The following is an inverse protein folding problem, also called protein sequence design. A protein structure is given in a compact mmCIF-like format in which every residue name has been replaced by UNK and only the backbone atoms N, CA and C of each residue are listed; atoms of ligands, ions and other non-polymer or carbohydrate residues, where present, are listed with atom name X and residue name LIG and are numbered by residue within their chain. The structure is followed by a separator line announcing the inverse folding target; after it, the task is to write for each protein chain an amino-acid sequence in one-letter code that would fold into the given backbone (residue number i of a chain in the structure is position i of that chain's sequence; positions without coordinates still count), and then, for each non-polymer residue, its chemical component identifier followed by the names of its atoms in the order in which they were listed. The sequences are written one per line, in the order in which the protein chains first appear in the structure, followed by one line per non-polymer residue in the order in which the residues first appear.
data_IF_301042931684
#
_entry.id   IF_301042931684
#
_cell.length_a   1.000
_cell.length_b   1.000
_cell.length_c   1.000
_cell.angle_alpha   90.00
_cell.angle_beta   90.00
_cell.angle_gamma   90.00
#
_symmetry.space_group_name_H-M   'P 1'
#
loop_
_entity.id
_entity.type
_entity.pdbx_description
1 polymer ?
#
# COMPACT_ATOMS: atom_id res chain seq x y z
N UNK A 1 -10.85 25.46 2.59
CA UNK A 1 -10.52 24.64 4.42
C UNK A 1 -9.57 24.30 3.89
N UNK A 2 -8.51 24.36 4.88
CA UNK A 2 -7.24 23.92 4.94
C UNK A 2 -7.20 22.84 5.37
N UNK A 3 -6.34 22.05 4.73
CA UNK A 3 -5.95 20.68 4.85
C UNK A 3 -5.49 20.51 6.48
N UNK A 4 -4.86 19.10 6.39
CA UNK A 4 -4.47 18.76 8.00
C UNK A 4 -2.40 18.99 7.10
N UNK A 5 -2.28 19.56 8.70
CA UNK A 5 -0.56 19.91 8.85
C UNK A 5 0.40 18.54 8.32
N UNK A 6 1.41 18.67 7.91
CA UNK A 6 1.91 18.03 7.43
C UNK A 6 2.50 17.05 8.73
N UNK A 7 2.67 17.64 10.04
CA UNK A 7 3.21 16.57 11.24
C UNK A 7 2.54 15.84 11.27
N UNK A 8 1.01 16.12 11.42
CA UNK A 8 -0.02 15.30 12.00
C UNK A 8 -0.64 14.45 10.64
N UNK A 9 0.33 14.27 9.73
CA UNK A 9 -0.38 13.02 8.59
C UNK A 9 1.00 11.91 8.88
N UNK A 10 2.32 12.45 9.14
CA UNK A 10 3.16 11.68 9.14
C UNK A 10 3.24 11.05 10.31
N UNK A 11 2.83 11.91 12.01
CA UNK A 11 2.58 11.35 13.16
C UNK A 11 1.79 10.03 12.94
N UNK A 12 0.39 9.98 11.76
CA UNK A 12 -0.57 9.18 11.67
C UNK A 12 0.19 7.86 11.00
N UNK A 13 0.55 8.23 10.03
CA UNK A 13 1.13 7.30 8.82
C UNK A 13 2.49 6.29 9.88
N UNK A 14 3.32 6.79 10.64
CA UNK A 14 4.54 5.87 11.42
C UNK A 14 3.55 5.38 12.48
N UNK A 15 2.66 6.18 12.99
CA UNK A 15 1.90 5.32 14.33
C UNK A 15 1.74 4.03 13.35
N UNK A 16 1.12 4.66 12.44
CA UNK A 16 0.00 2.85 11.97
C UNK A 16 0.60 2.00 11.63
N UNK A 17 2.38 2.59 10.92
CA UNK A 17 3.25 1.64 10.10
C UNK A 17 3.93 1.18 11.66
N UNK A 18 4.14 1.59 12.27
CA UNK A 18 4.74 0.69 13.85
C UNK A 18 3.74 -0.03 14.52
N UNK A 19 2.68 0.24 14.63
CA UNK A 19 1.43 -0.77 14.97
C UNK A 19 1.57 -1.74 14.15
N UNK A 20 1.20 -1.77 12.65
CA UNK A 20 1.73 -3.00 11.73
C UNK A 20 2.18 -3.82 11.92
N UNK A 21 3.60 -3.08 12.23
CA UNK A 21 5.16 -3.78 12.40
C UNK A 21 4.85 -4.79 13.76
N UNK A 22 4.24 -4.47 14.91
CA UNK A 22 4.17 -4.88 15.99
C UNK A 22 3.05 -6.11 15.69
N UNK A 23 2.17 -5.68 15.46
CA UNK A 23 0.86 -6.84 15.33
C UNK A 23 1.61 -7.93 13.90
N UNK A 24 2.47 -7.89 12.62
CA UNK A 24 2.85 -8.65 11.79
C UNK A 24 4.20 -9.42 12.75
N UNK A 25 5.17 -9.03 13.78
CA UNK A 25 6.20 -9.28 14.48
C UNK A 25 5.35 -10.19 15.34
N UNK A 26 4.20 -10.07 16.18
CA UNK A 26 3.27 -10.53 17.15
C UNK A 26 3.10 -12.08 16.66
N UNK A 27 2.55 -11.54 15.58
CA UNK A 27 1.60 -12.60 14.60
C UNK A 27 3.17 -13.96 13.74
N UNK A 28 3.78 -13.72 13.62
CA UNK A 28 5.53 -14.30 13.49
C UNK A 28 6.02 -14.96 14.23
N UNK A 29 6.17 -14.09 15.74
CA UNK A 29 6.52 -15.05 16.61
C UNK A 29 5.99 -15.94 17.56
N UNK A 30 4.14 -15.94 17.40
CA UNK A 30 3.29 -16.93 18.07
C UNK A 30 3.70 -18.03 16.85
N UNK A 31 3.59 -17.92 15.66
CA UNK A 31 3.54 -18.82 14.76
C UNK A 31 5.12 -19.73 14.77
N UNK A 32 5.96 -19.25 14.71
CA UNK A 32 7.20 -19.77 14.36
C UNK A 32 7.71 -20.33 16.21
N UNK A 33 7.80 -19.31 17.17
CA UNK A 33 8.44 -20.18 18.52
C UNK A 33 7.10 -21.35 19.12
N UNK A 34 5.56 -20.65 19.12
CA UNK A 34 4.62 -21.89 19.70
C UNK A 34 3.77 -22.57 18.82
N UNK A 35 3.96 -22.59 17.59
CA UNK A 35 3.38 -23.38 16.48
C UNK A 35 4.20 -24.98 15.78
N UNK A 36 5.61 -23.81 16.04
CA UNK A 36 6.50 -24.41 15.03
C UNK A 36 5.75 -24.65 13.67
N UNK A 37 5.24 -24.08 12.77
CA UNK A 37 4.72 -24.35 11.69
C UNK A 37 5.51 -23.60 10.62
N UNK A 38 5.62 -23.82 9.76
CA UNK A 38 6.38 -23.57 8.54
C UNK A 38 6.15 -22.21 8.15
N UNK A 39 6.48 -20.94 7.71
CA UNK A 39 5.93 -19.93 6.72
C UNK A 39 5.00 -19.98 5.84
N UNK A 40 3.75 -19.35 5.91
CA UNK A 40 2.65 -19.57 4.97
C UNK A 40 3.09 -18.46 4.24
N UNK A 41 2.40 -18.42 3.00
CA UNK A 41 2.54 -17.25 1.77
C UNK A 41 1.31 -16.11 2.23
N UNK A 42 0.40 -16.50 3.31
CA UNK A 42 0.08 -15.03 4.01
C UNK A 42 0.75 -14.38 4.83
N UNK A 43 1.72 -14.72 5.51
CA UNK A 43 3.01 -13.76 5.94
C UNK A 43 3.82 -13.74 5.23
N UNK A 44 4.89 -13.73 3.91
CA UNK A 44 5.26 -13.39 2.88
C UNK A 44 4.19 -12.57 2.54
N UNK A 45 2.73 -12.62 1.79
CA UNK A 45 2.61 -11.29 1.68
C UNK A 45 1.85 -10.07 2.26
N UNK A 46 1.69 -10.39 3.78
CA UNK A 46 1.83 -9.90 4.67
C UNK A 46 3.05 -8.52 5.21
N UNK A 47 4.63 -9.34 4.80
CA UNK A 47 5.65 -8.56 4.89
C UNK A 47 5.64 -7.45 3.65
N UNK A 48 5.69 -8.10 2.37
CA UNK A 48 5.61 -7.63 1.00
C UNK A 48 4.61 -6.09 1.32
N UNK A 49 3.76 -6.38 1.61
CA UNK A 49 2.35 -5.13 1.53
C UNK A 49 3.39 -4.08 3.03
N UNK A 50 4.02 -4.30 3.71
CA UNK A 50 4.59 -4.03 5.15
C UNK A 50 5.31 -2.89 4.48
N UNK A 51 6.11 -3.82 3.76
CA UNK A 51 7.34 -3.01 3.02
C UNK A 51 7.07 -1.76 1.96
N UNK A 52 5.87 -2.16 1.22
CA UNK A 52 5.23 -1.23 0.35
C UNK A 52 4.61 0.02 1.09
N UNK A 53 4.21 -0.27 2.26
CA UNK A 53 3.75 1.01 3.04
C UNK A 53 4.97 1.69 3.56
N UNK A 54 6.19 0.88 4.06
CA UNK A 54 7.51 1.49 4.18
C UNK A 54 7.80 2.80 3.09
N UNK A 55 7.91 1.72 1.62
CA UNK A 55 8.15 3.30 1.05
C UNK A 55 7.59 4.39 0.94
N UNK A 56 5.79 4.28 1.23
CA UNK A 56 5.33 5.68 1.41
C UNK A 56 5.10 6.01 2.39
N UNK A 57 5.79 5.69 3.48
CA UNK A 57 5.92 6.49 4.75
C UNK A 57 7.00 7.54 4.62
N UNK A 58 8.22 7.00 3.99
CA UNK A 58 9.65 7.48 3.79
C UNK A 58 8.98 8.62 2.57
N UNK A 59 8.46 8.29 1.56
CA UNK A 59 7.90 9.25 0.72
C UNK A 59 7.04 10.24 0.99
N UNK A 60 5.98 10.32 2.01
CA UNK A 60 6.11 10.86 2.95
C UNK A 60 6.53 12.42 3.49
N UNK A 61 7.56 11.91 4.33
CA UNK A 61 8.94 12.77 4.58
C UNK A 61 9.31 13.68 3.05
N UNK A 62 9.88 12.72 2.44
CA UNK A 62 10.30 13.19 1.21
C UNK A 62 9.32 14.74 0.74
N UNK A 63 8.16 14.81 0.94
CA UNK A 63 7.13 15.48 0.46
C UNK A 63 6.73 16.46 1.25
N UNK A 64 7.50 16.37 2.76
CA UNK A 64 6.94 16.98 3.98
C UNK A 64 8.46 17.93 3.67
N UNK A 65 9.47 17.32 2.95
CA UNK A 65 10.84 18.69 3.04
C UNK A 65 10.46 19.26 1.78
N UNK A 66 10.02 18.97 1.09
CA UNK A 66 9.75 20.08 -0.37
C UNK A 66 8.75 20.99 -0.42
N UNK A 67 8.36 21.09 0.77
CA UNK A 67 6.98 21.64 0.96
C UNK A 67 6.03 21.18 -0.01
N UNK A 68 5.71 20.30 -0.59
CA UNK A 68 4.67 19.37 -1.01
C UNK A 68 3.14 19.33 -0.57
N UNK A 69 3.36 18.91 0.78
CA UNK A 69 2.38 18.79 2.12
C UNK A 69 1.96 19.67 2.94
N UNK A 70 1.83 21.27 2.48
CA UNK A 70 1.52 22.32 2.64
C UNK A 70 0.13 22.11 3.03
N UNK A 71 -0.64 22.72 4.06
CA UNK A 71 -1.68 22.43 4.27
C UNK A 71 -2.85 23.43 3.50
N UNK A 72 -1.98 24.48 2.29
CA UNK A 72 -2.45 25.73 1.49
C UNK A 72 -2.48 24.48 0.01
N UNK A 73 -1.68 23.47 -0.12
CA UNK A 73 -1.25 23.02 -1.36
C UNK A 73 -2.90 21.72 -1.44
N UNK A 74 -3.51 21.76 -2.56
CA UNK A 74 -4.20 20.78 -2.62
C UNK A 74 -3.64 19.14 -3.11
N UNK A 75 -4.18 18.34 -2.74
CA UNK A 75 -3.44 16.62 -2.96
C UNK A 75 -3.20 16.10 -4.39
N UNK A 76 -4.27 17.25 -5.64
CA UNK A 76 -3.90 17.11 -6.96
C UNK A 76 -2.29 18.06 -7.34
N UNK A 77 -1.32 19.23 -6.23
CA UNK A 77 -0.68 19.77 -6.18
C UNK A 77 -1.07 20.85 -7.22
N UNK A 78 -2.23 21.05 -7.67
CA UNK A 78 -2.18 22.02 -8.98
C UNK A 78 -2.65 23.75 -8.52
N UNK A 79 -2.46 24.35 -7.10
CA UNK A 79 -2.49 24.74 -6.36
C UNK A 79 -0.38 25.72 -6.01
N UNK A 80 0.77 24.49 -6.24
CA UNK A 80 1.25 24.38 -5.56
C UNK A 80 2.31 24.96 -6.74
N UNK A 81 3.16 26.45 -6.32
CA UNK A 81 3.89 26.93 -7.47
C UNK A 81 5.24 27.12 -7.10
N UNK A 82 5.89 25.47 -7.26
CA UNK A 82 7.05 25.41 -7.01
C UNK A 82 7.80 25.41 -8.49
N UNK A 83 9.18 25.35 -8.85
CA UNK A 83 9.83 25.27 -9.39
C UNK A 83 9.79 23.97 -10.79
N UNK A 84 10.00 24.16 -11.72
CA UNK A 84 9.52 23.37 -12.66
C UNK A 84 10.16 21.66 -12.66
N UNK A 85 11.87 22.26 -12.38
CA UNK A 85 12.21 20.86 -12.47
C UNK A 85 11.76 19.94 -10.36
N UNK A 86 11.37 20.74 -9.66
CA UNK A 86 11.30 20.31 -8.31
C UNK A 86 9.66 19.36 -8.48
N UNK A 87 9.06 20.36 -9.49
CA UNK A 87 7.78 19.71 -9.80
C UNK A 87 7.27 18.08 -10.55
N UNK A 88 8.34 18.37 -11.70
CA UNK A 88 9.24 16.96 -11.99
C UNK A 88 9.40 16.52 -11.21
N UNK A 89 10.26 16.47 -10.47
CA UNK A 89 11.31 15.57 -9.76
C UNK A 89 9.92 14.80 -8.60
N UNK A 90 8.77 15.56 -7.70
CA UNK A 90 7.82 15.38 -6.95
C UNK A 90 7.10 14.74 -8.04
N UNK A 91 6.52 14.59 -9.25
CA UNK A 91 5.33 14.03 -10.21
C UNK A 91 5.84 12.70 -10.34
N UNK A 92 6.95 12.44 -10.29
CA UNK A 92 8.09 11.02 -10.62
C UNK A 92 7.75 10.19 -9.97
N UNK A 93 8.39 10.95 -8.10
CA UNK A 93 8.45 9.93 -7.01
C UNK A 93 6.55 10.12 -6.67
N UNK A 94 5.76 10.35 -6.73
CA UNK A 94 4.53 10.43 -6.89
C UNK A 94 3.79 9.34 -7.70
N UNK A 95 4.28 9.16 -9.30
CA UNK A 95 3.75 7.87 -10.03
C UNK A 95 4.35 6.65 -9.48
N UNK A 96 5.43 6.99 -9.20
CA UNK A 96 6.45 5.32 -8.48
C UNK A 96 5.81 5.43 -7.17
N UNK A 97 5.49 6.19 -6.22
CA UNK A 97 4.88 5.73 -4.76
C UNK A 97 3.27 5.14 -5.07
N UNK A 98 2.84 5.93 -6.07
CA UNK A 98 1.58 4.99 -6.28
C UNK A 98 1.69 3.40 -6.64
N UNK A 99 2.78 3.02 -7.17
CA UNK A 99 2.71 1.54 -7.57
C UNK A 99 3.13 1.07 -6.84
N UNK A 100 3.91 1.30 -5.12
CA UNK A 100 3.83 1.07 -4.23
C UNK A 100 2.61 0.96 -3.10
N UNK A 101 1.76 2.32 -3.35
CA UNK A 101 0.59 1.85 -2.51
C UNK A 101 -0.67 0.64 -2.70
N UNK A 102 -0.42 0.60 -4.37
CA UNK A 102 -1.91 0.00 -4.80
C UNK A 102 -1.10 -1.93 -4.46
N UNK A 103 0.60 -1.93 -4.99
CA UNK A 103 1.11 -3.13 -4.31
C UNK A 103 0.81 -3.46 -3.22
N UNK A 104 0.50 -2.66 -1.73
CA UNK A 104 0.88 -3.00 -0.87
C UNK A 104 -1.13 -3.29 -0.07
N UNK A 105 -1.94 -2.54 -0.87
CA UNK A 105 -3.44 -2.48 -0.60
C UNK A 105 -3.65 -4.21 -1.06
N UNK A 106 -3.37 -4.31 -2.40
CA UNK A 106 -3.90 -5.19 -2.92
C UNK A 106 -2.87 -6.69 -2.37
N UNK A 107 -1.74 -6.49 -1.73
CA UNK A 107 -1.25 -7.99 -1.08
C UNK A 107 -1.61 -7.88 0.62
N UNK A 108 -2.38 -6.45 1.10
CA UNK A 108 -3.03 -6.56 2.51
C UNK A 108 -4.22 -7.96 2.42
N UNK A 109 -4.99 -7.40 1.03
CA UNK A 109 -6.49 -8.35 0.50
C UNK A 109 -5.49 -9.66 0.31
N UNK A 110 -4.94 -9.80 -0.30
CA UNK A 110 -4.66 -11.18 -0.14
C UNK A 110 -4.15 -11.84 0.63
N UNK A 111 -3.65 -11.13 1.50
CA UNK A 111 -2.68 -11.94 2.81
C UNK A 111 -4.41 -11.99 3.63
N UNK A 112 -5.00 -11.28 3.86
CA UNK A 112 -6.51 -11.69 4.40
C UNK A 112 -6.99 -12.89 3.62
N UNK A 113 -7.40 -13.29 2.24
CA UNK A 113 -7.79 -13.97 1.56
C UNK A 113 -6.88 -15.51 2.25
N UNK A 114 -5.75 -15.51 2.25
CA UNK A 114 -4.97 -16.53 2.61
C UNK A 114 -5.16 -17.10 3.93
N UNK A 115 -5.40 -16.20 4.75
CA UNK A 115 -5.71 -16.54 6.34
C UNK A 115 -7.04 -17.08 6.06
N UNK A 116 -7.91 -16.68 5.69
CA UNK A 116 -9.62 -17.24 5.43
C UNK A 116 -9.54 -18.43 4.90
N UNK A 117 -8.63 -18.51 3.37
CA UNK A 117 -8.36 -19.95 3.13
C UNK A 117 -8.23 -21.06 4.03
N UNK A 118 -7.10 -20.84 5.34
CA UNK A 118 -6.70 -22.17 6.04
C UNK A 118 -7.74 -22.03 6.98
N UNK A 119 -8.29 -21.08 7.33
CA UNK A 119 -9.32 -20.87 8.52
C UNK A 119 -10.64 -21.95 8.18
N UNK A 120 -11.04 -22.15 7.30
CA UNK A 120 -12.36 -22.30 6.50
C UNK A 120 -11.95 -23.91 6.33
N UNK A 121 -12.86 -24.64 7.28
CA UNK A 121 -12.99 -26.42 6.92
C UNK A 121 -13.14 -26.50 5.63
N UNK A 122 -12.60 -27.91 4.42
CA UNK A 122 -13.03 -28.41 3.58
C UNK A 122 -14.63 -28.88 3.36
N UNK A 123 -15.36 -28.86 4.63
CA UNK A 123 -16.60 -29.25 4.32
C UNK A 123 -17.55 -27.61 3.65
N UNK A 124 -17.26 -26.66 4.47
CA UNK A 124 -18.13 -25.70 3.40
C UNK A 124 -17.69 -25.54 2.31
N UNK A 125 -18.56 -25.64 1.21
CA UNK A 125 -18.16 -25.63 0.26
C UNK A 125 -18.39 -23.95 -0.06
N UNK A 126 -19.73 -24.00 -0.21
CA UNK A 126 -20.15 -22.21 -0.24
C UNK A 126 -19.54 -21.35 -0.06
N UNK A 127 -18.65 -21.19 0.76
CA UNK A 127 -17.91 -20.63 1.27
C UNK A 127 -16.42 -20.53 0.95
N UNK A 128 -15.83 -21.52 0.50
CA UNK A 128 -14.73 -21.91 -0.21
C UNK A 128 -14.68 -21.58 -1.61
N UNK A 129 -16.08 -21.28 -2.14
CA UNK A 129 -15.97 -20.85 -3.82
C UNK A 129 -16.09 -19.29 -3.70
N UNK A 130 -16.95 -19.29 -2.14
CA UNK A 130 -16.94 -16.84 -2.60
C UNK A 130 -15.58 -16.95 -2.33
N UNK A 131 -14.76 -17.86 -1.42
CA UNK A 131 -13.18 -17.01 -1.36
C UNK A 131 -12.75 -17.49 -2.67
N UNK A 132 -12.37 -18.01 -3.69
CA UNK A 132 -12.15 -18.34 -4.94
C UNK A 132 -12.60 -17.41 -5.53
N UNK A 133 -13.64 -17.43 -5.63
CA UNK A 133 -14.31 -15.85 -7.03
C UNK A 133 -13.79 -14.96 -5.97
N UNK A 134 -13.38 -14.58 -4.56
CA UNK A 134 -13.23 -13.16 -4.31
C UNK A 134 -11.42 -12.58 -4.70
N UNK A 135 -11.05 -14.07 -4.95
CA UNK A 135 -9.38 -14.02 -4.87
C UNK A 135 -9.42 -13.53 -6.32
N UNK A 136 -9.93 -14.09 -7.40
CA UNK A 136 -9.59 -14.15 -8.72
C UNK A 136 -10.35 -12.68 -9.06
N UNK A 137 -11.30 -12.20 -8.39
CA UNK A 137 -11.47 -10.59 -8.56
C UNK A 137 -10.78 -9.98 -7.91
N UNK A 138 -10.30 -10.16 -6.95
CA UNK A 138 -8.93 -8.88 -6.38
C UNK A 138 -7.71 -9.50 -7.73
N UNK A 139 -7.34 -10.39 -7.80
CA UNK A 139 -6.20 -10.65 -8.43
C UNK A 139 -6.38 -9.69 -9.95
N UNK A 140 -7.13 -9.90 -10.56
CA UNK A 140 -8.15 -9.62 -12.08
C UNK A 140 -7.63 -8.01 -11.97
N UNK A 141 -8.46 -7.82 -10.75
CA UNK A 141 -8.44 -5.92 -10.47
C UNK A 141 -7.08 -5.21 -9.79
N UNK A 142 -6.17 -5.99 -9.46
CA UNK A 142 -4.34 -5.68 -9.15
C UNK A 142 -4.32 -5.78 -11.18
N UNK A 143 -4.54 -6.47 -11.59
CA UNK A 143 -3.66 -6.60 -12.45
C UNK A 143 -4.13 -5.36 -13.72
N UNK A 144 -5.56 -5.28 -13.69
CA UNK A 144 -6.30 -3.93 -14.36
C UNK A 144 -6.03 -2.67 -13.63
N UNK A 145 -5.82 -2.52 -12.31
CA UNK A 145 -5.34 -1.15 -11.73
C UNK A 145 -3.82 -0.93 -11.90
N UNK A 146 -2.93 -1.68 -11.74
CA UNK A 146 -1.57 -2.02 -12.58
C UNK A 146 -1.27 -1.19 -13.98
N UNK A 147 -2.22 -2.29 -14.87
CA UNK A 147 -2.08 -1.81 -16.18
C UNK A 147 -2.74 -0.12 -16.68
N UNK A 148 -3.69 0.21 -15.78
CA UNK A 148 -4.19 1.23 -16.28
C UNK A 148 -3.23 2.33 -15.34
N UNK A 149 -2.85 2.47 -14.59
CA UNK A 149 -1.22 2.89 -14.01
C UNK A 149 -0.02 3.29 -14.78
N UNK A 150 -0.14 2.44 -15.37
CA UNK A 150 1.23 2.59 -16.41
C UNK A 150 0.56 2.99 -17.71
N UNK A 151 -0.53 2.68 -18.59
CA UNK A 151 -1.21 3.10 -19.57
C UNK A 151 -1.92 4.27 -20.04
N UNK A 152 -2.92 4.73 -18.59
CA UNK A 152 -3.16 5.92 -18.85
C UNK A 152 -2.52 7.00 -19.15
N UNK A 153 -1.40 7.35 -19.44
CA UNK A 153 -0.91 8.26 -19.73
C UNK A 153 0.63 7.61 -20.75
N UNK A 154 0.41 6.58 -21.82
CA UNK A 154 1.21 6.81 -22.74
C UNK A 154 1.64 7.65 -23.61
N UNK A 155 2.93 8.38 -23.96
CA UNK A 155 4.06 7.97 -23.36
C UNK A 155 4.09 7.95 -21.97
N UNK A 156 5.10 7.58 -21.34
CA UNK A 156 5.34 7.90 -19.75
C UNK A 156 5.78 9.33 -19.13
N UNK A 157 6.38 9.90 -20.68
CA UNK A 157 6.78 11.37 -19.92
C UNK A 157 5.25 11.91 -20.14
N UNK A 158 4.44 11.95 -20.43
CA UNK A 158 2.92 12.75 -20.49
C UNK A 158 2.68 12.61 -18.99
N UNK A 159 3.29 12.29 -18.33
CA UNK A 159 2.76 11.77 -16.91
C UNK A 159 3.55 12.74 -15.66
N UNK A 160 4.32 14.07 -16.70
CA UNK A 160 4.99 14.77 -15.92
C UNK A 160 5.54 16.24 -16.83
#
# INVERSE_FOLDING_TARGET
MNGPTAAALLASFWGLLIIAALLIAARLWLRIQIQTKNLLLSDALLIISWFGSLVQAILAIVFASEGALHPRNDYTLLNWQADIKKMEHVTKLIWMGALAFFTSLYFCKFALLATFMQLFPRSMKALRIALYVTTAFCGCGYIITMASHIFICWPIEGNW
#
